data_IF_002772320301
#
_entry.id   IF_002772320301
#
_cell.length_a   1.000
_cell.length_b   1.000
_cell.length_c   1.000
_cell.angle_alpha   90.00
_cell.angle_beta   90.00
_cell.angle_gamma   90.00
#
_symmetry.space_group_name_H-M   'P 1'
#
loop_
_entity.id
_entity.type
_entity.pdbx_description
1 polymer ?
#
# COMPACT_ATOMS: atom_id res chain seq x y z
N UNK A 1 -13.43 -9.43 6.80
CA UNK A 1 -12.01 -9.45 7.48
C UNK A 1 -11.02 -10.46 7.06
N UNK A 2 -11.20 -12.14 7.13
CA UNK A 2 -10.40 -12.91 6.45
C UNK A 2 -9.60 -12.59 5.18
N UNK A 3 -10.17 -12.83 4.43
CA UNK A 3 -9.68 -12.60 2.63
C UNK A 3 -9.85 -11.48 2.43
N UNK A 4 -10.56 -10.71 2.47
CA UNK A 4 -9.62 -9.02 2.08
C UNK A 4 -8.34 -8.92 2.81
N UNK A 5 -8.11 -9.23 3.82
CA UNK A 5 -6.69 -8.67 4.53
C UNK A 5 -5.89 -9.66 4.64
N UNK A 6 -6.06 -10.76 3.84
CA UNK A 6 -5.16 -12.20 3.50
C UNK A 6 -4.66 -11.34 2.43
N UNK A 7 -5.69 -11.45 1.10
CA UNK A 7 -5.35 -11.08 0.03
C UNK A 7 -4.63 -9.19 0.05
N UNK A 8 -5.12 -8.54 0.69
CA UNK A 8 -4.60 -6.96 0.51
C UNK A 8 -2.92 -7.80 1.08
N UNK A 9 -2.60 -8.20 2.31
CA UNK A 9 -1.24 -8.51 2.07
C UNK A 9 -0.53 -9.44 1.21
N UNK A 10 -0.74 -9.84 0.59
CA UNK A 10 -0.51 -10.77 -1.01
C UNK A 10 0.06 -9.68 -1.70
N UNK A 11 -1.13 -8.68 -2.06
CA UNK A 11 -1.04 -7.77 -2.91
C UNK A 11 0.05 -6.68 -2.99
N UNK A 12 0.04 -6.72 -1.24
CA UNK A 12 1.37 -5.55 -1.06
C UNK A 12 2.75 -6.05 -1.26
N UNK A 13 2.74 -7.47 -1.37
CA UNK A 13 4.05 -8.00 -1.70
C UNK A 13 4.38 -8.18 -3.56
N UNK A 14 3.04 -8.46 -4.07
CA UNK A 14 3.24 -8.68 -5.17
C UNK A 14 3.64 -7.43 -5.94
N UNK A 15 3.09 -5.59 -5.38
CA UNK A 15 3.41 -4.51 -5.99
C UNK A 15 4.74 -4.52 -6.10
N UNK A 16 5.99 -4.54 -4.60
CA UNK A 16 7.13 -4.23 -5.03
C UNK A 16 7.70 -5.81 -6.03
N UNK A 17 7.26 -6.97 -6.22
CA UNK A 17 7.95 -8.55 -6.67
C UNK A 17 7.75 -8.29 -7.93
N UNK A 18 6.90 -7.67 -8.16
CA UNK A 18 6.29 -7.62 -9.90
C UNK A 18 6.58 -5.97 -10.45
N UNK A 19 6.80 -5.41 -9.73
CA UNK A 19 7.73 -4.21 -10.39
C UNK A 19 8.61 -3.78 -11.02
N UNK A 20 8.96 -3.65 -12.58
CA UNK A 20 10.36 -3.58 -12.91
C UNK A 20 10.90 -2.60 -12.42
N UNK A 21 12.43 -3.04 -11.79
CA UNK A 21 13.40 -2.78 -11.32
C UNK A 21 14.06 -2.53 -12.40
N UNK A 22 13.98 -1.19 -13.37
CA UNK A 22 14.87 -0.76 -13.98
C UNK A 22 15.64 0.31 -13.37
N UNK A 23 16.68 0.62 -14.17
CA UNK A 23 17.04 2.15 -13.89
C UNK A 23 16.83 3.80 -14.38
N UNK A 24 15.41 3.91 -13.74
CA UNK A 24 15.07 5.26 -14.03
C UNK A 24 15.29 5.89 -13.99
N UNK A 25 16.76 6.54 -13.33
CA UNK A 25 17.47 7.80 -13.80
C UNK A 25 17.92 7.62 -15.73
N UNK A 26 17.99 6.84 -15.88
CA UNK A 26 17.84 6.45 -18.00
C UNK A 26 16.78 6.69 -18.36
N UNK A 27 16.52 7.13 -19.77
CA UNK A 27 15.75 7.58 -20.66
C UNK A 27 14.98 5.90 -21.03
N UNK A 28 15.94 5.48 -21.23
CA UNK A 28 16.01 3.64 -21.83
C UNK A 28 15.39 2.88 -20.48
N UNK A 29 15.68 3.01 -19.22
CA UNK A 29 15.43 2.68 -18.24
C UNK A 29 14.05 2.60 -17.37
N UNK A 30 13.76 4.46 -17.86
CA UNK A 30 12.64 4.62 -17.92
C UNK A 30 11.20 4.57 -18.12
N UNK A 31 11.77 4.33 -19.82
CA UNK A 31 10.83 3.69 -20.45
C UNK A 31 10.21 2.01 -20.54
N UNK A 32 11.37 1.35 -20.42
CA UNK A 32 11.59 -0.16 -19.96
C UNK A 32 10.48 -0.27 -18.99
N UNK A 33 10.53 0.40 -17.98
CA UNK A 33 10.04 -0.13 -16.43
C UNK A 33 8.55 0.83 -16.68
N UNK A 34 8.30 1.84 -17.12
CA UNK A 34 7.12 2.29 -16.84
C UNK A 34 6.02 1.91 -17.66
N UNK A 35 6.49 1.78 -19.29
CA UNK A 35 6.35 1.14 -20.55
C UNK A 35 5.66 -0.17 -20.27
N UNK A 36 6.11 -0.97 -19.70
CA UNK A 36 5.76 -2.22 -19.31
C UNK A 36 3.89 -2.73 -18.49
N UNK A 37 3.46 -3.56 -19.07
CA UNK A 37 2.57 -4.23 -18.12
C UNK A 37 2.21 -4.50 -16.94
N UNK A 38 4.00 -4.92 -16.52
CA UNK A 38 4.26 -5.54 -14.95
C UNK A 38 3.77 -4.42 -14.54
N UNK A 39 4.78 -2.83 -14.77
CA UNK A 39 4.22 -1.79 -14.34
C UNK A 39 3.01 -0.98 -13.80
N UNK A 40 2.01 -1.68 -14.67
CA UNK A 40 0.80 -1.54 -14.14
C UNK A 40 0.23 -1.99 -13.10
N UNK A 41 0.17 -3.95 -13.24
CA UNK A 41 -0.11 -4.98 -12.91
C UNK A 41 -0.10 -4.53 -10.75
N UNK A 42 1.88 -4.44 -10.65
CA UNK A 42 1.81 -4.01 -9.80
C UNK A 42 1.51 -2.79 -9.20
N UNK A 43 1.30 -1.55 -9.87
CA UNK A 43 0.49 -0.62 -8.97
C UNK A 43 -0.59 -1.00 -8.34
N UNK A 44 -1.72 -1.38 -9.47
CA UNK A 44 -2.90 -2.03 -9.49
C UNK A 44 -3.03 -3.18 -7.94
N UNK A 45 -1.97 -3.77 -7.69
CA UNK A 45 -1.68 -4.75 -6.86
C UNK A 45 -2.03 -3.71 -5.18
N UNK A 46 -1.44 -2.56 -5.35
CA UNK A 46 -0.75 -1.69 -4.31
C UNK A 46 -2.11 -1.04 -4.06
N UNK A 47 -3.14 -0.55 -5.37
CA UNK A 47 -3.98 0.24 -5.24
C UNK A 47 -5.34 -0.67 -4.62
N UNK A 48 -5.51 -2.07 -5.10
CA UNK A 48 -6.45 -2.74 -5.03
C UNK A 48 -6.39 -3.21 -2.99
N UNK A 49 -5.10 -3.40 -2.79
CA UNK A 49 -4.13 -3.95 -1.43
C UNK A 49 -5.14 -2.37 -0.20
N UNK A 50 -4.57 -1.27 -0.42
CA UNK A 50 -5.38 -0.36 0.15
C UNK A 50 -6.37 -0.34 0.33
N UNK A 51 -7.58 -0.62 -0.86
CA UNK A 51 -8.99 -0.96 -0.62
C UNK A 51 -9.27 -1.78 0.38
N UNK A 52 -8.64 -2.64 0.23
CA UNK A 52 -9.36 -3.96 0.57
C UNK A 52 -8.95 -3.97 2.30
N UNK A 53 -7.74 -3.26 2.63
CA UNK A 53 -7.70 -3.15 4.04
C UNK A 53 -8.69 -2.43 4.60
N UNK A 54 -9.33 -1.14 3.97
CA UNK A 54 -10.50 -0.19 4.53
C UNK A 54 -11.68 -1.17 4.80
N UNK A 55 -11.83 -2.24 3.87
CA UNK A 55 -13.13 -2.93 4.20
C UNK A 55 -12.95 -4.06 5.07
N UNK A 56 -11.55 -4.23 5.06
CA UNK A 56 -11.32 -5.53 6.34
C UNK A 56 -11.57 -4.86 7.69
N UNK A 57 -11.00 -3.71 7.85
CA UNK A 57 -11.38 -2.82 9.32
C UNK A 57 -12.33 -2.65 9.46
N UNK A 58 -13.44 -2.71 8.56
CA UNK A 58 -14.70 -2.71 9.15
C UNK A 58 -15.13 -3.21 9.84
N UNK A 59 -14.72 -4.41 9.99
CA UNK A 59 -15.38 -5.79 11.00
C UNK A 59 -14.20 -5.80 12.24
N UNK A 60 -13.23 -4.79 12.64
CA UNK A 60 -12.13 -4.71 13.72
C UNK A 60 -12.87 -3.54 14.17
N UNK A 61 -12.53 -2.21 13.52
CA UNK A 61 -12.44 -0.81 14.19
C UNK A 61 -13.26 -0.15 13.25
N UNK A 62 -14.55 0.28 13.61
CA UNK A 62 -15.00 1.32 12.10
C UNK A 62 -14.33 2.73 12.34
N UNK A 63 -13.98 3.03 13.21
CA UNK A 63 -13.14 4.88 13.10
C UNK A 63 -11.37 4.35 12.37
N UNK A 64 -11.06 3.34 12.43
CA UNK A 64 -9.55 2.72 12.18
C UNK A 64 -10.00 2.75 10.89
N UNK A 65 -10.93 1.91 9.88
CA UNK A 65 -11.38 1.40 8.81
C UNK A 65 -11.69 3.40 8.02
N UNK A 66 -12.76 4.33 9.07
CA UNK A 66 -13.28 5.34 8.02
C UNK A 66 -11.67 6.12 7.96
N UNK A 67 -10.78 6.32 8.88
CA UNK A 67 -9.68 6.92 9.06
C UNK A 67 -8.68 6.19 7.78
N UNK A 68 -8.66 4.88 7.69
CA UNK A 68 -7.85 3.97 6.66
C UNK A 68 -8.37 4.69 5.18
N UNK A 69 -9.75 4.58 5.03
CA UNK A 69 -10.19 4.71 3.66
C UNK A 69 -10.38 6.70 3.04
N UNK A 70 -9.92 7.30 4.28
CA UNK A 70 -9.74 8.25 3.55
C UNK A 70 -7.93 8.82 3.57
N UNK A 71 -7.33 8.15 3.97
CA UNK A 71 -5.87 7.09 4.09
C UNK A 71 -5.57 7.31 2.58
N UNK A 72 -6.50 6.08 2.55
CA UNK A 72 -6.46 5.20 0.80
C UNK A 72 -6.94 6.50 -0.47
N UNK A 73 -8.13 7.10 0.01
CA UNK A 73 -8.58 8.62 -0.54
C UNK A 73 -7.20 9.62 -1.14
N UNK A 74 -6.56 9.88 0.15
CA UNK A 74 -5.37 10.78 -0.21
C UNK A 74 -4.74 9.96 -1.40
N UNK A 75 -4.39 8.93 -1.49
CA UNK A 75 -3.04 8.60 -1.87
C UNK A 75 -3.99 7.85 -3.25
N UNK A 76 -4.42 7.33 -3.63
CA UNK A 76 -4.87 6.73 -4.98
C UNK A 76 -5.02 7.53 -6.24
N UNK A 77 -4.90 9.04 -6.07
CA UNK A 77 -4.87 10.18 -7.09
C UNK A 77 -3.29 9.80 -7.46
N UNK A 78 -2.83 9.98 -6.69
CA UNK A 78 -0.97 9.76 -6.83
C UNK A 78 -0.62 8.02 -7.83
N UNK A 79 -0.75 7.28 -6.89
CA UNK A 79 -0.86 5.95 -7.59
C UNK A 79 -1.41 5.90 -8.90
N UNK A 80 -2.69 6.04 -9.42
CA UNK A 80 -3.49 6.04 -10.75
C UNK A 80 -2.89 7.28 -11.72
N UNK A 81 -1.89 8.51 -11.30
CA UNK A 81 -1.06 9.02 -12.38
C UNK A 81 0.29 8.61 -12.30
N UNK A 82 0.84 8.05 -11.63
CA UNK A 82 2.09 7.36 -11.38
C UNK A 82 2.00 5.71 -12.08
N UNK A 83 0.67 5.19 -12.48
CA UNK A 83 0.36 3.81 -12.80
C UNK A 83 -0.10 4.15 -14.61
N UNK A 84 -1.02 4.90 -14.16
CA UNK A 84 -1.39 4.88 -16.35
C UNK A 84 -0.91 6.17 -16.88
N UNK A 85 -0.83 7.11 -16.14
CA UNK A 85 0.19 8.47 -16.72
C UNK A 85 1.19 8.35 -17.55
N UNK A 86 2.17 7.72 -16.10
CA UNK A 86 3.54 7.13 -16.84
C UNK A 86 3.88 6.12 -17.69
N UNK A 87 3.04 5.32 -17.59
CA UNK A 87 2.57 4.37 -18.57
C UNK A 87 2.05 4.64 -20.21
N UNK A 88 1.19 5.58 -20.14
CA UNK A 88 1.02 6.53 -21.31
C UNK A 88 1.89 7.35 -22.08
N UNK A 89 2.70 7.56 -21.08
CA UNK A 89 4.05 8.65 -21.43
C UNK A 89 5.69 8.03 -21.71
N UNK A 90 5.21 7.17 -21.02
CA UNK A 90 6.90 6.00 -21.09
C UNK A 90 7.37 6.28 -22.74
N UNK A 91 7.31 6.24 -23.87
CA UNK A 91 8.19 6.53 -24.70
C UNK A 91 8.48 7.59 -25.34
N UNK A 92 8.10 8.68 -24.54
CA UNK A 92 8.50 10.74 -25.25
C UNK A 92 9.86 10.32 -24.57
N UNK A 93 10.02 11.56 -25.43
CA UNK A 93 11.61 11.41 -24.72
C UNK A 93 12.37 12.64 -24.24
N UNK A 94 11.25 13.32 -23.40
CA UNK A 94 11.19 13.78 -22.08
C UNK A 94 10.43 12.82 -21.07
N UNK A 95 10.21 11.77 -21.27
CA UNK A 95 10.17 10.73 -20.06
C UNK A 95 10.24 11.04 -18.63
N UNK A 96 11.71 11.53 -18.36
CA UNK A 96 12.40 11.68 -16.98
C UNK A 96 11.84 12.80 -16.53
N UNK A 97 11.63 14.08 -17.52
CA UNK A 97 11.17 15.72 -16.24
C UNK A 97 9.45 15.26 -16.48
N UNK A 98 8.91 14.70 -17.33
CA UNK A 98 7.38 13.93 -16.99
C UNK A 98 7.13 13.55 -16.11
N UNK A 99 7.87 12.63 -15.07
CA UNK A 99 8.06 11.79 -14.06
C UNK A 99 8.52 12.79 -13.37
N UNK A 100 9.49 13.76 -13.14
CA UNK A 100 9.82 14.22 -12.20
C UNK A 100 8.81 15.11 -11.76
N UNK A 101 8.41 16.39 -12.46
CA UNK A 101 7.38 16.87 -12.46
C UNK A 101 5.64 16.10 -11.67
N UNK A 102 5.32 15.28 -12.11
CA UNK A 102 4.43 14.22 -11.71
C UNK A 102 5.09 13.64 -10.82
N UNK A 103 5.84 12.92 -9.98
CA UNK A 103 6.18 12.26 -8.95
C UNK A 103 6.37 13.63 -7.81
N UNK A 104 7.22 14.61 -8.15
CA UNK A 104 7.28 15.92 -6.81
C UNK A 104 6.41 17.53 -7.09
N UNK A 105 5.11 16.88 -7.82
CA UNK A 105 4.24 18.14 -7.73
C UNK A 105 4.19 18.09 -6.26
N UNK A 106 3.89 19.11 -5.48
CA UNK A 106 4.01 19.89 -4.57
C UNK A 106 2.46 19.52 -3.62
N UNK A 107 1.23 19.78 -4.35
CA UNK A 107 0.03 18.87 -3.73
C UNK A 107 -0.03 17.58 -4.28
N UNK A 108 0.44 17.07 -4.80
CA UNK A 108 0.68 15.88 -5.21
C UNK A 108 1.63 14.23 -4.22
N UNK A 109 2.38 15.12 -3.95
CA UNK A 109 3.33 14.82 -2.97
C UNK A 109 2.83 15.08 -1.45
N UNK A 110 1.93 16.27 -1.20
CA UNK A 110 1.64 16.40 0.66
C UNK A 110 0.24 15.36 0.21
N UNK A 111 -0.29 15.24 -0.70
CA UNK A 111 -2.03 14.20 -0.96
C UNK A 111 -1.15 12.55 0.06
N UNK A 112 -0.37 12.84 -0.85
CA UNK A 112 0.03 11.20 -1.08
C UNK A 112 0.85 10.92 0.55
N UNK A 113 2.03 11.85 0.91
CA UNK A 113 2.09 11.90 2.28
C UNK A 113 1.06 11.89 3.88
N UNK A 114 0.17 12.98 3.36
CA UNK A 114 -0.89 12.80 4.30
C UNK A 114 -1.72 11.19 4.23
N UNK A 115 -1.69 10.44 3.15
CA UNK A 115 -2.73 9.93 2.87
C UNK A 115 -2.25 8.63 3.22
N UNK A 116 -0.64 8.38 2.83
CA UNK A 116 -0.02 7.27 4.12
C UNK A 116 0.09 7.59 5.43
N UNK A 117 0.63 8.96 6.08
CA UNK A 117 0.58 9.31 7.61
C UNK A 117 -1.41 8.90 7.98
N UNK A 118 -2.06 8.90 7.61
CA UNK A 118 -3.02 8.97 7.63
C UNK A 118 -3.50 7.22 8.22
N UNK A 119 -3.22 6.84 6.98
CA UNK A 119 -3.19 5.35 6.92
C UNK A 119 -2.36 4.31 8.06
N UNK A 120 -1.19 5.22 8.44
CA UNK A 120 -0.66 4.62 9.42
C UNK A 120 -1.09 4.95 10.71
N UNK A 121 -2.10 5.61 11.33
CA UNK A 121 -2.82 6.34 12.32
C UNK A 121 -3.90 5.35 12.06
N UNK A 122 -4.63 4.89 11.34
CA UNK A 122 -5.38 3.75 11.60
C UNK A 122 -5.23 2.55 11.65
N UNK A 123 -3.91 1.95 11.28
CA UNK A 123 -3.12 0.81 11.69
C UNK A 123 -2.66 1.15 13.19
N UNK A 124 -2.18 2.19 13.65
CA UNK A 124 -2.04 2.09 15.31
C UNK A 124 -3.14 2.15 15.92
N UNK A 125 -4.60 2.88 15.51
CA UNK A 125 -5.57 2.23 16.03
C UNK A 125 -6.41 0.96 16.14
N UNK A 126 -5.89 0.26 15.01
CA UNK A 126 -6.25 -1.06 15.44
C UNK A 126 -5.14 -1.75 16.08
N UNK A 127 -4.25 -1.60 16.14
CA UNK A 127 -3.06 -2.22 17.37
C UNK A 127 -2.92 -1.60 18.97
N UNK A 128 -4.03 -0.64 18.89
CA UNK A 128 -4.56 0.15 20.36
C UNK A 128 -5.61 -0.77 20.87
N UNK A 129 -6.33 -1.49 19.75
CA UNK A 129 -7.79 -1.95 20.67
C UNK A 129 -7.76 -3.49 20.42
N UNK A 130 -6.78 -4.38 19.99
CA UNK A 130 -6.49 -5.33 19.49
C UNK A 130 -5.64 -6.07 20.72
N UNK A 131 -4.63 -4.82 20.68
CA UNK A 131 -3.01 -5.51 21.33
C UNK A 131 -2.76 -6.82 20.84
N UNK A 132 -3.01 -7.48 20.30
CA UNK A 132 -2.43 -8.87 19.85
C UNK A 132 -0.91 -8.37 18.37
N UNK A 133 0.02 -9.01 18.92
CA UNK A 133 1.27 -9.28 18.22
C UNK A 133 1.21 -8.90 16.74
N UNK A 134 0.27 -9.28 15.83
CA UNK A 134 -0.05 -9.40 14.82
C UNK A 134 -0.32 -7.71 14.19
N UNK A 135 -1.46 -7.19 15.38
CA UNK A 135 -1.82 -5.93 15.26
C UNK A 135 -1.02 -5.02 15.17
N UNK A 136 0.15 -5.37 16.26
CA UNK A 136 1.48 -4.54 16.34
C UNK A 136 2.53 -4.17 14.68
N UNK A 137 2.50 -5.71 14.00
CA UNK A 137 3.07 -5.80 13.13
C UNK A 137 2.33 -5.26 12.32
N UNK A 138 1.62 -4.92 12.16
CA UNK A 138 0.54 -4.17 10.89
C UNK A 138 0.42 -2.52 10.79
N UNK A 139 0.36 -2.24 12.20
CA UNK A 139 0.98 -1.05 12.71
C UNK A 139 2.41 -0.49 12.45
N UNK A 140 3.15 -1.05 12.52
CA UNK A 140 4.88 -1.11 11.98
C UNK A 140 4.74 -1.44 10.86
N UNK A 141 4.10 -2.03 10.09
CA UNK A 141 4.37 -2.64 8.58
C UNK A 141 3.59 -1.14 7.98
N UNK A 142 2.34 -0.59 8.19
CA UNK A 142 2.00 0.91 7.94
C UNK A 142 2.76 1.89 8.14
N UNK A 143 3.38 1.79 9.24
CA UNK A 143 3.96 3.56 9.64
C UNK A 143 5.53 3.31 9.17
N UNK A 144 5.88 1.95 8.36
CA UNK A 144 6.99 2.08 7.85
C UNK A 144 7.04 2.01 6.24
N UNK A 145 5.58 2.60 5.47
CA UNK A 145 5.29 2.31 4.26
C UNK A 145 5.68 3.80 3.51
N UNK A 146 5.76 4.78 4.31
CA UNK A 146 6.62 6.05 3.60
C UNK A 146 7.94 5.68 3.27
N UNK A 147 9.00 5.19 5.38
CA UNK A 147 10.19 4.97 4.78
C UNK A 147 10.38 4.22 3.63
N UNK A 148 9.93 3.43 3.55
CA UNK A 148 10.60 1.94 2.45
C UNK A 148 10.35 2.89 0.96
N UNK A 149 10.15 3.49 0.64
CA UNK A 149 10.06 4.58 -0.84
C UNK A 149 11.85 5.02 -0.47
N UNK A 150 12.41 5.49 0.20
CA UNK A 150 13.59 5.48 0.63
C UNK A 150 14.76 5.02 0.13
N UNK A 151 14.01 3.46 0.13
CA UNK A 151 15.13 2.19 0.20
C UNK A 151 15.21 1.40 -1.07
N UNK A 152 16.19 1.10 -1.58
CA UNK A 152 16.42 0.05 -2.61
C UNK A 152 15.66 -1.38 -3.13
N UNK A 153 15.27 -2.03 -3.92
CA UNK A 153 15.01 -2.93 -4.74
C UNK A 153 14.40 -3.44 -3.10
N UNK A 154 15.35 -4.31 -3.08
CA UNK A 154 15.49 -5.61 -1.72
C UNK A 154 14.44 -4.82 -0.47
N UNK A 155 14.73 -3.70 0.34
CA UNK A 155 13.82 -3.16 1.41
C UNK A 155 12.63 -3.44 1.06
N UNK A 156 12.02 -2.67 0.01
CA UNK A 156 10.68 -2.74 -0.51
C UNK A 156 9.90 -3.82 -0.45
N UNK A 157 10.62 -4.97 -1.47
CA UNK A 157 10.17 -6.25 -1.16
C UNK A 157 10.09 -6.99 0.25
N UNK A 158 11.35 -6.51 1.25
CA UNK A 158 11.01 -6.94 2.67
C UNK A 158 9.96 -6.30 3.37
N UNK A 159 9.26 -5.38 3.11
CA UNK A 159 8.50 -4.30 3.68
C UNK A 159 7.17 -4.95 2.90
N UNK A 160 7.17 -5.17 1.78
CA UNK A 160 6.10 -6.01 1.42
C UNK A 160 5.86 -7.49 2.08
N UNK A 161 7.33 -8.15 2.50
CA UNK A 161 6.70 -9.39 2.74
C UNK A 161 6.23 -9.40 4.69
N UNK A 162 6.99 -8.41 5.14
CA UNK A 162 6.24 -8.05 6.57
C UNK A 162 5.08 -7.24 6.46
N UNK A 163 4.33 -6.70 5.90
CA UNK A 163 3.06 -6.33 5.41
C UNK A 163 2.22 -7.86 5.00
N UNK A 164 2.38 -8.87 4.12
CA UNK A 164 2.08 -9.90 3.99
C UNK A 164 1.67 -10.88 5.25
N UNK A 165 2.77 -10.71 5.91
CA UNK A 165 2.55 -11.76 6.84
C UNK A 165 1.85 -11.02 8.25
N UNK A 166 1.62 -9.63 8.57
CA UNK A 166 1.24 -9.04 9.36
C UNK A 166 -0.30 -8.94 8.80
N UNK A 167 -0.75 -9.48 7.84
CA UNK A 167 -2.27 -8.74 7.17
C UNK A 167 -2.62 -10.28 7.14
N UNK A 168 -1.57 -11.47 6.90
CA UNK A 168 -2.33 -12.58 6.57
C UNK A 168 -2.41 -13.12 8.55
N UNK A 169 -1.34 -13.07 9.18
CA UNK A 169 -1.62 -13.08 10.57
C UNK A 169 -2.73 -12.54 11.53
N UNK A 170 -3.03 -11.19 10.99
CA UNK A 170 -4.30 -10.56 11.63
C UNK A 170 -5.64 -11.20 11.53
N UNK A 171 -5.58 -11.10 10.31
CA UNK A 171 -6.76 -11.86 9.48
C UNK A 171 -7.32 -13.37 10.64
N UNK A 172 -6.54 -13.93 10.78
CA UNK A 172 -6.60 -15.33 11.70
C UNK A 172 -6.82 -14.98 12.74
N UNK A 173 -5.98 -14.30 13.35
CA UNK A 173 -6.24 -13.59 15.15
C UNK A 173 -7.14 -13.59 15.38
N UNK A 174 -8.02 -12.48 14.70
CA UNK A 174 -9.51 -11.60 15.08
C UNK A 174 -10.08 -12.57 15.48
N UNK A 175 -10.38 -13.82 14.56
CA UNK A 175 -11.10 -15.15 14.74
C UNK A 175 -11.23 -15.62 16.32
N UNK A 176 -10.34 -15.85 16.89
CA UNK A 176 -10.07 -15.99 18.33
C UNK A 176 -10.40 -15.46 19.37
N UNK A 177 -11.00 -14.11 19.14
CA UNK A 177 -11.68 -13.07 20.40
C UNK A 177 -13.13 -12.93 20.09
N UNK A 178 -13.74 -13.61 19.19
CA UNK A 178 -15.48 -13.87 19.51
C UNK A 178 -15.71 -14.63 20.50
N UNK A 179 -16.81 -13.49 21.26
CA UNK A 179 -16.99 -14.18 22.57
C UNK A 179 -17.98 -15.41 22.45
N UNK A 180 -17.79 -16.62 23.09
CA UNK A 180 -18.61 -17.83 23.36
C UNK A 180 -20.08 -17.03 22.45
N UNK A 181 -20.91 -18.39 22.19
CA UNK A 181 -22.26 -17.76 22.09
C UNK A 181 -22.66 -17.80 23.73
N UNK A 182 -23.67 -16.86 23.93
CA UNK A 182 -24.60 -17.11 24.95
C UNK A 182 -25.46 -18.20 24.81
N UNK A 183 -25.44 -19.17 25.52
CA UNK A 183 -26.70 -20.00 25.94
C UNK A 183 -27.87 -19.40 25.84
N UNK A 184 -28.96 -19.90 24.63
CA UNK A 184 -30.48 -18.91 25.42
C UNK A 184 -31.14 -19.42 26.13
#
# INVERSE_FOLDING_TARGET
MRIPLSVAGVLFLLYPALRPWEDESTTSGAAAAMGSTAWIVAHLCAMIGFILVAIALLSINRVAAIVFWIGTGLTLPYYGAEDFGLHAMANQSNVLDLAEDMRYNPFAMTMFGLGLLTMAAAAILVAARMRTVPAILFAVGFGLFLPQFFGPPALRIAHGVLLAAACVWLAWDAKRVQPAPVPA
#
